data_IF_969812802117
#
_entry.id   IF_969812802117
#
_cell.length_a   1.000
_cell.length_b   1.000
_cell.length_c   1.000
_cell.angle_alpha   90.00
_cell.angle_beta   90.00
_cell.angle_gamma   90.00
#
_symmetry.space_group_name_H-M   'P 1'
#
loop_
_entity.id
_entity.type
_entity.pdbx_description
1 polymer ?
#
# COMPACT_ATOMS: atom_id res chain seq x y z
N UNK A 1 -9.80 9.38 -12.73
CA UNK A 1 -9.75 8.70 -12.55
C UNK A 1 -8.99 8.68 -11.82
N UNK A 2 -8.65 8.26 -11.72
CA UNK A 2 -7.65 7.54 -11.70
C UNK A 2 -6.97 7.62 -10.49
N UNK A 3 -7.35 7.85 -9.75
CA UNK A 3 -6.47 7.65 -8.55
C UNK A 3 -5.96 6.73 -8.54
N UNK A 4 -5.29 6.30 -8.83
CA UNK A 4 -4.57 5.16 -8.74
C UNK A 4 -3.69 4.95 -7.20
N UNK A 5 -4.20 4.28 -6.25
CA UNK A 5 -3.65 4.32 -5.08
C UNK A 5 -2.21 3.22 -5.56
N UNK A 6 -2.22 2.63 -6.66
CA UNK A 6 -1.05 1.79 -6.67
C UNK A 6 0.20 3.22 -7.56
N UNK A 7 -0.25 4.08 -7.83
CA UNK A 7 0.94 5.06 -8.68
C UNK A 7 1.06 5.77 -7.37
N UNK A 8 0.39 6.19 -6.55
CA UNK A 8 0.66 7.05 -5.06
C UNK A 8 1.96 5.59 -4.29
N UNK A 9 2.09 4.43 -4.39
CA UNK A 9 2.86 3.40 -4.04
C UNK A 9 3.68 3.70 -4.43
N UNK A 10 3.75 3.37 -5.41
CA UNK A 10 4.55 3.69 -6.23
C UNK A 10 5.81 4.77 -6.22
N UNK A 11 5.12 6.17 -6.29
CA UNK A 11 5.79 7.25 -6.17
C UNK A 11 6.37 7.69 -4.82
N UNK A 12 6.27 6.72 -3.49
CA UNK A 12 6.25 7.06 -2.56
C UNK A 12 7.59 5.97 -2.55
N UNK A 13 7.51 4.39 -3.22
CA UNK A 13 8.74 3.83 -2.97
C UNK A 13 9.90 4.43 -3.78
N UNK A 14 9.84 5.21 -4.54
CA UNK A 14 11.05 5.67 -5.44
C UNK A 14 11.37 6.92 -4.51
N UNK A 15 10.41 7.37 -4.00
CA UNK A 15 11.26 8.78 -3.54
C UNK A 15 12.25 7.78 -2.20
N UNK A 16 11.87 6.57 -1.99
CA UNK A 16 12.66 5.88 -1.05
C UNK A 16 14.14 5.03 -1.37
N UNK A 17 14.00 4.93 -2.88
CA UNK A 17 15.34 4.73 -3.92
C UNK A 17 14.22 3.05 -4.24
N UNK A 18 13.64 2.87 -4.15
CA UNK A 18 13.33 1.56 -4.72
C UNK A 18 12.11 1.99 -5.95
N UNK A 19 12.68 0.69 -6.74
CA UNK A 19 12.28 0.83 -8.00
C UNK A 19 11.47 -0.46 -8.39
N UNK A 20 10.06 -0.28 -8.09
CA UNK A 20 9.44 -1.94 -8.54
C UNK A 20 9.26 -2.47 -9.49
N UNK A 21 9.53 -4.16 -9.36
CA UNK A 21 9.53 -4.92 -10.57
C UNK A 21 8.61 -5.41 -10.62
N UNK A 22 8.13 -6.02 -11.67
CA UNK A 22 7.14 -6.75 -12.14
C UNK A 22 6.58 -8.00 -11.10
N UNK A 23 7.28 -8.38 -10.42
CA UNK A 23 6.98 -9.76 -9.47
C UNK A 23 7.08 -8.95 -7.95
N UNK A 24 6.85 -7.56 -8.06
CA UNK A 24 6.73 -6.78 -7.03
C UNK A 24 4.96 -6.34 -6.76
N UNK A 25 4.55 -5.84 -7.45
CA UNK A 25 2.89 -6.04 -8.14
C UNK A 25 2.06 -6.97 -7.45
N UNK A 26 1.89 -7.81 -7.42
CA UNK A 26 1.43 -8.80 -6.85
C UNK A 26 1.20 -9.23 -4.96
N UNK A 27 2.68 -8.19 -4.87
CA UNK A 27 2.56 -8.33 -3.25
C UNK A 27 2.05 -7.24 -2.68
N UNK A 28 2.41 -5.66 -3.42
CA UNK A 28 1.85 -5.01 -2.76
C UNK A 28 0.33 -4.72 -3.17
N UNK A 29 -0.49 -5.51 -3.83
CA UNK A 29 -1.93 -5.79 -4.19
C UNK A 29 -2.44 -6.62 -2.71
N UNK A 30 -1.42 -7.86 -2.37
CA UNK A 30 -1.30 -8.27 -1.37
C UNK A 30 -1.51 -8.00 -0.12
N UNK A 31 -0.66 -6.57 -0.51
CA UNK A 31 -0.40 -5.78 1.19
C UNK A 31 -1.85 -4.90 1.54
N UNK A 32 -2.04 -4.22 0.20
CA UNK A 32 -3.02 -3.48 0.22
C UNK A 32 -4.08 -4.08 0.57
N UNK A 33 -4.70 -5.19 0.16
CA UNK A 33 -6.04 -5.80 0.62
C UNK A 33 -5.78 -5.98 2.03
N UNK A 34 -4.82 -6.54 2.81
CA UNK A 34 -4.23 -6.41 3.96
C UNK A 34 -5.01 -5.34 4.60
N UNK A 35 -4.25 -4.27 4.24
CA UNK A 35 -4.41 -2.74 5.28
C UNK A 35 -5.88 -2.59 4.96
N UNK A 36 -6.40 -2.61 3.57
CA UNK A 36 -8.03 -2.05 3.35
C UNK A 36 -8.55 -2.96 4.10
N UNK A 37 -8.56 -3.72 4.74
CA UNK A 37 -9.58 -5.18 5.85
C UNK A 37 -8.73 -4.48 6.88
N UNK A 38 -8.38 -4.60 7.56
CA UNK A 38 -7.89 -4.10 8.46
C UNK A 38 -8.22 -2.14 9.09
N UNK A 39 -8.02 -1.63 8.28
CA UNK A 39 -8.48 -0.31 8.49
C UNK A 39 -10.05 -0.28 8.51
N UNK A 40 -10.98 -1.08 7.26
CA UNK A 40 -12.53 -1.44 7.37
C UNK A 40 -13.17 -1.79 9.00
N UNK A 41 -12.28 -3.09 9.09
CA UNK A 41 -12.88 -3.52 10.45
C UNK A 41 -12.41 -2.71 11.40
N UNK A 42 -11.29 -1.92 11.82
CA UNK A 42 -11.03 -1.00 12.80
C UNK A 42 -11.59 0.02 12.75
N UNK A 43 -12.31 0.65 11.38
CA UNK A 43 -12.91 1.96 11.56
C UNK A 43 -14.74 1.92 11.19
N UNK A 44 -14.52 -0.17 11.45
CA UNK A 44 -16.19 -0.22 11.25
C UNK A 44 -16.97 0.43 9.70
N UNK A 45 -16.21 1.01 8.59
CA UNK A 45 -16.84 1.24 7.28
C UNK A 45 -16.56 0.37 6.35
N UNK A 46 -17.23 0.68 5.19
CA UNK A 46 -17.60 -0.01 4.25
C UNK A 46 -16.92 0.38 3.12
N UNK A 47 -16.35 1.57 2.80
CA UNK A 47 -15.69 1.60 1.81
C UNK A 47 -14.72 2.84 2.54
N UNK A 48 -13.13 2.71 1.48
CA UNK A 48 -11.89 3.48 2.02
C UNK A 48 -12.30 4.95 2.15
N UNK A 49 -12.43 6.27 2.92
CA UNK A 49 -12.89 7.29 2.95
C UNK A 49 -11.29 8.62 2.15
N UNK A 50 -11.53 9.13 1.74
CA UNK A 50 -10.45 10.05 0.89
C UNK A 50 -9.06 10.15 2.03
N UNK A 51 -9.92 10.58 3.08
CA UNK A 51 -8.99 10.80 4.16
C UNK A 51 -8.11 10.19 4.63
N UNK A 52 -8.33 8.94 4.57
CA UNK A 52 -7.40 7.84 5.04
C UNK A 52 -6.14 7.46 4.05
N UNK A 53 -6.44 8.26 2.73
CA UNK A 53 -5.84 7.58 1.66
C UNK A 53 -4.69 7.45 2.25
N UNK A 54 -4.06 8.84 2.49
CA UNK A 54 -2.66 9.23 2.40
C UNK A 54 -2.15 7.79 3.51
N UNK A 55 -3.15 7.64 4.38
CA UNK A 55 -2.45 6.99 5.47
C UNK A 55 -2.30 5.54 5.08
N UNK A 56 -2.95 4.78 4.40
CA UNK A 56 -3.26 3.48 3.80
C UNK A 56 -2.09 3.41 2.72
N UNK A 57 -1.65 4.69 2.04
CA UNK A 57 -0.65 4.59 1.10
C UNK A 57 0.99 4.16 1.97
N UNK A 58 0.93 5.33 3.34
CA UNK A 58 2.11 5.05 4.22
C UNK A 58 1.89 3.75 4.67
N UNK A 59 1.14 3.53 5.15
CA UNK A 59 0.74 1.67 5.95
C UNK A 59 1.30 0.73 4.79
N UNK A 60 1.06 0.29 3.56
CA UNK A 60 1.33 0.06 2.33
C UNK A 60 2.75 -0.05 2.22
N UNK A 61 2.73 0.91 2.18
CA UNK A 61 4.42 1.26 2.01
C UNK A 61 5.67 1.06 2.81
N UNK A 62 5.38 0.92 4.25
CA UNK A 62 6.18 0.22 5.67
C UNK A 62 5.46 -0.85 5.18
N UNK A 63 4.62 -1.56 5.41
CA UNK A 63 4.43 -3.13 5.27
C UNK A 63 4.71 -3.76 3.95
N UNK A 64 5.02 -3.36 2.99
CA UNK A 64 5.93 -4.08 2.11
C UNK A 64 7.39 -3.84 2.00
N UNK A 65 8.20 -3.01 2.62
CA UNK A 65 9.24 -2.38 2.42
C UNK A 65 9.75 -3.68 3.74
N UNK A 66 9.03 -4.03 4.74
CA UNK A 66 9.34 -4.64 6.16
C UNK A 66 9.40 -6.66 5.20
N UNK A 67 8.05 -6.77 4.76
CA UNK A 67 8.05 -7.95 4.01
C UNK A 67 8.93 -7.93 3.44
N UNK A 68 9.33 -7.28 2.29
CA UNK A 68 11.02 -7.91 1.42
C UNK A 68 11.77 -7.53 2.24
N UNK A 69 11.95 -7.02 3.17
CA UNK A 69 13.61 -7.02 4.34
C UNK A 69 13.53 -8.43 4.58
N UNK A 70 12.48 -8.71 5.01
CA UNK A 70 12.45 -10.20 5.91
C UNK A 70 12.14 -11.47 5.18
N UNK A 71 12.07 -11.30 3.86
CA UNK A 71 12.10 -12.13 2.50
C UNK A 71 13.50 -12.32 2.14
N UNK A 72 13.87 -11.16 1.94
CA UNK A 72 15.42 -10.92 1.60
C UNK A 72 16.24 -10.77 1.98
#
# INVERSE_FOLDING_TARGET
MGNNIIDDIEKRLESFGYILKDGDKWLIDFVREKIENIIKLDCNIKTMPIELKEIEVDMIVGEFLFTKKNMG
#
